data_IF_578932006384
#
_entry.id   IF_578932006384
#
_cell.length_a   1.000
_cell.length_b   1.000
_cell.length_c   1.000
_cell.angle_alpha   90.00
_cell.angle_beta   90.00
_cell.angle_gamma   90.00
#
_symmetry.space_group_name_H-M   'P 1'
#
loop_
_entity.id
_entity.type
_entity.pdbx_description
1 polymer ?
#
# COMPACT_ATOMS: atom_id res chain seq x y z
N UNK A 1 20.30 -1.56 16.93
CA UNK A 1 18.94 -2.16 15.76
C UNK A 1 19.78 -3.43 15.69
N UNK A 2 18.98 -5.09 15.43
CA UNK A 2 19.14 -6.24 15.38
C UNK A 2 18.98 -6.11 14.04
N UNK A 3 20.39 -6.26 13.24
CA UNK A 3 20.39 -6.93 11.52
C UNK A 3 19.72 -8.88 11.61
N UNK A 4 19.12 -8.56 10.43
CA UNK A 4 18.32 -9.66 10.77
C UNK A 4 18.91 -10.19 8.80
N UNK A 5 19.74 -11.21 8.85
CA UNK A 5 20.06 -11.61 7.33
C UNK A 5 18.75 -12.11 6.68
N UNK A 6 18.06 -11.77 5.83
CA UNK A 6 17.06 -12.47 4.71
C UNK A 6 17.23 -12.88 3.43
N UNK A 7 16.88 -14.16 3.22
CA UNK A 7 17.22 -14.46 1.69
C UNK A 7 16.44 -14.57 0.94
N UNK A 8 16.69 -13.47 0.14
CA UNK A 8 15.32 -13.28 -1.02
C UNK A 8 15.57 -13.31 -2.85
N UNK A 9 14.56 -13.48 -3.67
CA UNK A 9 14.96 -14.08 -4.76
C UNK A 9 14.79 -13.01 -5.38
N UNK A 10 16.00 -13.04 -6.47
CA UNK A 10 16.81 -11.79 -7.13
C UNK A 10 15.38 -10.84 -7.65
N UNK A 11 13.99 -11.39 -8.42
CA UNK A 11 13.38 -10.78 -9.18
C UNK A 11 12.62 -9.92 -7.62
N UNK A 12 12.08 -10.67 -6.56
CA UNK A 12 11.36 -9.98 -5.89
C UNK A 12 12.07 -8.52 -5.17
N UNK A 13 13.72 -8.84 -5.19
CA UNK A 13 14.76 -7.91 -4.92
C UNK A 13 14.86 -6.52 -5.88
N UNK A 14 14.49 -6.68 -7.10
CA UNK A 14 14.23 -5.59 -8.07
C UNK A 14 12.80 -5.13 -7.53
N UNK A 15 11.79 -5.98 -7.67
CA UNK A 15 10.45 -5.38 -7.38
C UNK A 15 10.45 -4.46 -6.19
N UNK A 16 11.21 -4.76 -5.33
CA UNK A 16 11.36 -3.73 -3.93
C UNK A 16 12.68 -2.76 -4.01
N UNK A 17 13.11 -2.76 -4.83
CA UNK A 17 14.32 -2.18 -5.59
C UNK A 17 13.51 -0.38 -5.88
N UNK A 18 12.77 -0.95 -7.23
CA UNK A 18 12.10 -0.08 -8.33
C UNK A 18 10.50 0.44 -6.95
N UNK A 19 10.50 0.16 -6.37
CA UNK A 19 9.15 0.46 -5.16
C UNK A 19 9.73 1.57 -4.35
N UNK A 20 9.40 2.87 -4.86
CA UNK A 20 9.97 4.27 -4.41
C UNK A 20 8.41 4.56 -3.58
N UNK A 21 8.66 4.81 -2.46
CA UNK A 21 8.08 5.55 -1.36
C UNK A 21 8.53 7.17 -0.73
N UNK A 22 8.20 7.84 -2.00
CA UNK A 22 9.05 8.53 -1.57
C UNK A 22 10.73 8.95 -1.65
N UNK A 23 11.40 9.16 -0.40
CA UNK A 23 12.68 9.70 -0.60
C UNK A 23 13.14 7.90 0.58
N UNK A 24 12.68 7.41 0.86
CA UNK A 24 12.63 6.31 1.53
C UNK A 24 13.60 5.24 0.61
N UNK A 25 15.06 4.32 1.27
CA UNK A 25 15.58 3.79 0.56
C UNK A 25 15.30 2.14 0.80
N UNK A 26 15.73 1.23 0.16
CA UNK A 26 15.63 -0.15 -0.31
C UNK A 26 15.18 -0.92 1.23
N UNK A 27 16.19 -0.11 2.69
CA UNK A 27 16.22 -0.85 3.55
C UNK A 27 14.78 -0.47 4.28
N UNK A 28 14.81 0.72 3.90
CA UNK A 28 13.46 1.62 4.96
C UNK A 28 12.40 0.62 4.40
N UNK A 29 12.07 0.77 3.35
CA UNK A 29 10.85 0.17 2.63
C UNK A 29 10.74 -1.69 2.81
N UNK A 30 12.20 -2.46 3.19
CA UNK A 30 11.65 -3.97 3.40
C UNK A 30 11.50 -3.56 4.62
N UNK A 31 11.82 -3.07 5.85
CA UNK A 31 11.60 -2.55 7.26
C UNK A 31 10.44 -2.26 7.35
N UNK A 32 10.07 -1.37 6.60
CA UNK A 32 8.36 -0.84 6.69
C UNK A 32 7.63 -2.09 6.46
N UNK A 33 8.03 -2.98 5.52
CA UNK A 33 6.94 -4.23 5.21
C UNK A 33 7.31 -5.81 5.86
N UNK A 34 8.27 -5.79 6.24
CA UNK A 34 8.66 -6.16 7.76
C UNK A 34 7.83 -6.17 9.02
N UNK A 35 7.76 -4.56 9.51
CA UNK A 35 7.30 -4.07 10.30
C UNK A 35 5.64 -4.27 10.31
N UNK A 36 4.76 -4.76 9.04
CA UNK A 36 3.93 -4.65 8.90
C UNK A 36 3.10 -5.94 9.71
N UNK A 37 2.78 -5.80 11.33
CA UNK A 37 1.50 -5.69 12.09
C UNK A 37 0.55 -7.11 11.93
N UNK A 38 0.64 -8.11 12.92
CA UNK A 38 -0.69 -8.95 12.82
C UNK A 38 -1.51 -8.55 12.45
N UNK A 39 -1.95 -9.25 11.34
CA UNK A 39 -3.74 -8.75 11.10
C UNK A 39 -4.35 -8.35 12.19
N UNK A 40 -4.14 -9.29 13.59
CA UNK A 40 -4.97 -8.55 14.77
C UNK A 40 -4.24 -7.38 15.04
N UNK A 41 -3.18 -6.64 15.04
CA UNK A 41 -2.86 -5.07 15.57
C UNK A 41 -2.95 -4.30 13.90
N UNK A 42 -3.55 -4.54 13.56
CA UNK A 42 -4.44 -3.42 12.58
C UNK A 42 -6.03 -3.42 13.61
N UNK A 43 -5.82 -2.46 14.41
CA UNK A 43 -6.49 -2.59 15.52
C UNK A 43 -7.65 -1.62 15.16
N UNK A 44 -8.89 -2.22 16.05
CA UNK A 44 -10.00 -1.37 15.80
C UNK A 44 -10.42 -0.16 15.04
N UNK A 45 -9.37 0.48 15.74
CA UNK A 45 -9.20 2.32 15.02
C UNK A 45 -8.84 2.18 13.72
N UNK A 46 -8.54 1.57 13.17
CA UNK A 46 -8.19 1.30 11.19
C UNK A 46 -9.86 1.27 11.06
N UNK A 47 -10.56 0.42 11.29
CA UNK A 47 -11.62 -0.17 11.01
C UNK A 47 -12.93 1.13 11.69
N UNK A 48 -12.63 1.42 12.53
CA UNK A 48 -13.64 2.57 13.04
C UNK A 48 -12.76 3.69 11.88
N UNK A 49 -12.10 4.09 12.06
CA UNK A 49 -11.62 5.54 10.88
C UNK A 49 -12.02 5.00 9.81
N UNK A 50 -12.08 4.11 8.64
CA UNK A 50 -12.43 3.88 7.78
C UNK A 50 -14.05 3.63 7.75
N UNK A 51 -14.90 3.09 8.55
CA UNK A 51 -16.57 3.29 9.06
C UNK A 51 -16.73 4.81 8.73
N UNK A 52 -15.92 5.71 9.41
CA UNK A 52 -15.90 6.98 9.76
C UNK A 52 -15.89 7.98 8.51
N UNK A 53 -14.83 7.68 7.61
CA UNK A 53 -15.04 8.26 6.20
C UNK A 53 -15.93 7.94 5.26
N UNK A 54 -16.60 6.54 5.80
CA UNK A 54 -17.37 5.73 4.91
C UNK A 54 -18.70 6.69 4.84
N UNK A 55 -19.50 7.52 6.36
CA UNK A 55 -20.09 7.72 6.47
C UNK A 55 -19.86 9.49 5.42
N UNK A 56 -19.20 10.05 5.78
CA UNK A 56 -19.23 11.07 4.99
C UNK A 56 -19.05 10.83 3.11
N UNK A 57 -19.00 9.91 2.79
CA UNK A 57 -18.69 9.51 1.39
C UNK A 57 -19.46 9.40 0.29
N UNK A 58 -19.33 10.50 -0.05
CA UNK A 58 -20.71 10.76 -1.49
C UNK A 58 -20.25 10.23 -2.55
N UNK A 59 -20.48 8.82 -2.40
CA UNK A 59 -20.79 7.37 -3.82
C UNK A 59 -20.44 8.38 -4.97
N UNK A 60 -20.05 8.17 -6.24
CA UNK A 60 -20.01 8.27 -7.15
C UNK A 60 -20.70 7.35 -7.96
N UNK A 61 -21.73 7.09 -9.07
CA UNK A 61 -22.45 6.38 -9.68
C UNK A 61 -21.44 5.30 -10.38
N UNK A 62 -21.77 4.25 -10.44
CA UNK A 62 -20.70 3.04 -10.82
C UNK A 62 -20.55 3.36 -12.44
N UNK A 63 -21.12 4.03 -13.25
CA UNK A 63 -20.92 4.36 -14.89
C UNK A 63 -19.61 5.38 -14.47
N UNK A 64 -20.02 6.47 -13.76
CA UNK A 64 -18.34 7.49 -13.59
C UNK A 64 -17.65 6.88 -12.95
N UNK A 65 -17.49 6.09 -11.64
CA UNK A 65 -16.37 5.23 -11.02
C UNK A 65 -15.42 4.54 -12.61
N UNK A 66 -16.02 3.68 -13.37
CA UNK A 66 -15.97 2.79 -14.51
C UNK A 66 -15.05 3.96 -15.71
N UNK A 67 -15.81 4.86 -15.29
CA UNK A 67 -14.85 5.54 -16.92
C UNK A 67 -13.76 6.59 -16.36
N UNK A 68 -13.33 6.95 -14.36
CA UNK A 68 -12.24 7.26 -14.05
C UNK A 68 -11.12 6.23 -14.01
N UNK A 69 -11.60 4.96 -13.79
CA UNK A 69 -10.53 3.93 -13.54
C UNK A 69 -9.97 3.79 -14.53
N UNK A 70 -10.90 3.57 -16.00
CA UNK A 70 -10.35 3.17 -17.50
C UNK A 70 -9.35 4.19 -17.64
N UNK A 71 -9.83 6.24 -17.10
CA UNK A 71 -9.29 6.89 -17.61
C UNK A 71 -7.76 6.96 -16.85
N UNK A 72 -7.82 6.67 -15.46
CA UNK A 72 -6.32 5.64 -15.10
C UNK A 72 -5.24 5.35 -15.08
N UNK A 73 -6.07 4.02 -15.71
CA UNK A 73 -5.24 2.72 -16.30
C UNK A 73 -4.77 3.42 -17.87
N UNK A 74 -5.44 4.03 -18.40
CA UNK A 74 -4.68 4.68 -20.09
C UNK A 74 -4.08 5.64 -19.65
N UNK A 75 -3.67 6.55 -18.52
CA UNK A 75 -2.15 7.58 -18.26
C UNK A 75 -1.27 6.88 -18.06
N UNK A 76 -1.22 5.35 -17.60
CA UNK A 76 0.02 5.29 -17.19
C UNK A 76 0.83 4.15 -17.87
N UNK A 77 0.60 4.84 -19.51
CA UNK A 77 1.27 4.00 -20.74
C UNK A 77 2.96 4.82 -20.93
#
# INVERSE_FOLDING_TARGET
>A
MAMTTITVRAETKKRLADYKLGDQTFDDVLNLLMSRVDIEDITADHVREHYRRLQDFQGIPKDEFKRRLAKATSRGG
#
